data_IF_838207202349
#
_entry.id   IF_838207202349
#
_cell.length_a   1.000
_cell.length_b   1.000
_cell.length_c   1.000
_cell.angle_alpha   90.00
_cell.angle_beta   90.00
_cell.angle_gamma   90.00
#
_symmetry.space_group_name_H-M   'P 1'
#
loop_
_entity.id
_entity.type
_entity.pdbx_description
1 polymer ?
#
# COMPACT_ATOMS: atom_id res chain seq x y z
N UNK A 1 -17.49 -1.60 -1.58
CA UNK A 1 -18.29 -2.29 -0.48
C UNK A 1 -16.89 -1.50 0.41
N UNK A 2 -17.58 -0.52 1.42
CA UNK A 2 -16.62 -0.73 2.87
C UNK A 2 -15.80 -2.37 3.10
N UNK A 3 -14.41 -2.10 3.48
CA UNK A 3 -13.54 -3.45 4.03
C UNK A 3 -14.39 -3.75 5.33
N UNK A 4 -14.32 -4.99 5.50
CA UNK A 4 -14.72 -5.50 6.75
C UNK A 4 -13.62 -5.07 7.50
N UNK A 5 -14.16 -5.69 9.10
CA UNK A 5 -12.69 -4.90 9.62
C UNK A 5 -12.01 -6.42 10.11
N UNK A 6 -12.05 -7.26 9.20
CA UNK A 6 -10.75 -8.59 9.65
C UNK A 6 -9.29 -8.13 8.20
N UNK A 7 -10.48 -7.88 6.94
CA UNK A 7 -9.57 -7.57 5.96
C UNK A 7 -9.04 -5.90 6.20
N UNK A 8 -9.84 -5.23 6.68
CA UNK A 8 -8.68 -3.57 7.28
C UNK A 8 -8.01 -4.31 8.52
N UNK A 9 -7.51 -5.33 9.09
CA UNK A 9 -6.65 -5.34 10.13
C UNK A 9 -5.47 -6.28 9.20
N UNK A 10 -6.13 -7.24 8.31
CA UNK A 10 -5.20 -8.12 7.47
C UNK A 10 -4.18 -6.73 6.56
N UNK A 11 -4.83 -6.18 5.55
CA UNK A 11 -4.13 -5.18 5.13
C UNK A 11 -3.10 -4.10 5.99
N UNK A 12 -3.48 -3.58 7.32
CA UNK A 12 -3.03 -2.74 7.86
C UNK A 12 -1.42 -3.25 8.04
N UNK A 13 -1.58 -4.69 9.02
CA UNK A 13 -0.58 -5.38 9.26
C UNK A 13 0.54 -5.11 7.83
N UNK A 14 -0.16 -5.76 7.10
CA UNK A 14 0.83 -6.01 5.88
C UNK A 14 1.44 -4.69 5.19
N UNK A 15 0.66 -3.80 5.11
CA UNK A 15 1.29 -1.99 4.49
C UNK A 15 2.56 -1.80 6.19
N UNK A 16 2.03 -1.71 7.27
CA UNK A 16 3.23 -1.54 8.24
C UNK A 16 4.61 -2.40 8.23
N UNK A 17 4.22 -3.93 7.60
CA UNK A 17 5.05 -4.80 7.72
C UNK A 17 6.21 -4.47 6.88
N UNK A 18 5.55 -3.97 5.65
CA UNK A 18 6.41 -3.37 4.33
C UNK A 18 7.26 -2.70 4.68
N UNK A 19 6.57 -1.58 5.18
CA UNK A 19 7.15 -0.07 5.27
C UNK A 19 8.28 -0.61 6.37
N UNK A 20 8.40 -0.87 7.00
CA UNK A 20 8.93 -1.51 8.01
C UNK A 20 10.86 -2.34 7.51
N UNK A 21 9.98 -3.43 6.82
CA UNK A 21 11.17 -3.90 5.50
C UNK A 21 11.64 -2.61 4.77
N UNK A 22 11.08 -2.05 4.24
CA UNK A 22 11.63 -0.88 3.00
C UNK A 22 12.44 -0.04 3.92
N UNK A 23 12.24 0.92 5.63
CA UNK A 23 12.92 1.48 6.02
C UNK A 23 14.64 0.40 6.92
N UNK A 24 14.13 -0.48 7.08
CA UNK A 24 15.15 -1.36 7.59
C UNK A 24 16.18 -1.79 6.31
N UNK A 25 15.38 -1.08 4.66
CA UNK A 25 16.37 -1.85 3.95
C UNK A 25 17.02 -0.18 3.07
N UNK A 26 16.93 0.86 3.77
CA UNK A 26 17.11 2.21 4.04
C UNK A 26 16.73 3.19 3.16
N UNK A 27 15.03 2.10 2.76
CA UNK A 27 14.61 3.08 1.61
C UNK A 27 13.61 4.08 2.00
N UNK A 28 12.87 5.12 1.18
CA UNK A 28 12.04 5.84 1.83
C UNK A 28 10.55 5.59 1.30
N UNK A 29 9.57 6.02 1.68
CA UNK A 29 8.27 6.08 1.23
C UNK A 29 8.32 7.01 0.77
N UNK A 30 7.87 7.08 -0.82
CA UNK A 30 7.84 8.53 -1.17
C UNK A 30 5.99 9.30 -1.18
N UNK A 31 5.63 10.17 -0.94
CA UNK A 31 4.31 10.81 -1.92
C UNK A 31 3.25 10.14 -2.45
N UNK A 32 3.39 9.46 -3.39
CA UNK A 32 2.97 8.51 -4.59
C UNK A 32 3.09 7.50 -4.03
N UNK A 33 3.79 6.95 -3.37
CA UNK A 33 3.67 5.20 -2.61
C UNK A 33 2.98 5.57 -1.42
N UNK A 34 2.46 6.45 -0.41
CA UNK A 34 2.06 6.58 0.65
C UNK A 34 0.71 6.83 0.30
N UNK A 35 0.91 7.73 -0.40
CA UNK A 35 -0.81 7.82 -1.57
C UNK A 35 -1.78 6.75 -1.63
N UNK A 36 -0.84 5.75 -2.62
CA UNK A 36 -1.27 4.65 -3.00
C UNK A 36 -1.71 3.62 -2.00
N UNK A 37 -0.85 3.43 -0.96
CA UNK A 37 -0.93 2.42 0.48
C UNK A 37 -2.43 3.06 1.00
N UNK A 38 -2.19 4.23 1.50
CA UNK A 38 -3.66 4.38 1.96
C UNK A 38 -5.10 4.40 1.20
N UNK A 39 -4.50 4.82 -0.05
CA UNK A 39 -6.37 3.86 -0.95
C UNK A 39 -6.55 2.70 -1.03
N UNK A 40 -5.45 1.78 -0.71
CA UNK A 40 -5.56 0.20 -0.24
C UNK A 40 -6.01 0.06 0.69
N UNK A 41 -5.36 0.89 1.96
CA UNK A 41 -6.00 0.83 3.11
C UNK A 41 -7.35 1.11 3.61
N UNK A 42 -7.83 2.30 2.71
CA UNK A 42 -9.53 2.24 2.36
C UNK A 42 -10.56 1.96 1.54
N UNK A 43 -9.53 0.90 0.89
CA UNK A 43 -10.46 0.00 -0.04
C UNK A 43 -11.17 0.17 -1.57
N UNK A 44 -9.93 1.47 -1.74
CA UNK A 44 -10.84 2.12 -2.95
C UNK A 44 -9.85 1.44 -3.84
N UNK A 45 -8.68 0.22 -3.92
CA UNK A 45 -8.18 -0.47 -4.87
C UNK A 45 -8.00 -1.58 -3.68
N UNK A 46 -7.79 -2.74 -4.61
CA UNK A 46 -7.99 -4.26 -3.86
C UNK A 46 -6.19 -4.06 -4.21
N UNK A 47 -5.53 -5.23 -4.04
CA UNK A 47 -3.72 -5.42 -3.85
C UNK A 47 -3.14 -4.96 -5.31
N UNK A 48 -3.61 -6.19 -6.65
CA UNK A 48 -3.73 -6.31 -8.17
C UNK A 48 -3.54 -4.80 -8.36
N UNK A 49 -4.62 -3.63 -7.69
CA UNK A 49 -4.88 -2.12 -7.86
C UNK A 49 -3.55 -1.40 -6.90
N UNK A 50 -2.86 -1.37 -5.78
CA UNK A 50 -1.46 -1.01 -5.40
C UNK A 50 -0.72 -1.21 -5.96
N UNK A 51 -0.44 -2.76 -6.88
CA UNK A 51 0.70 -2.68 -7.44
C UNK A 51 1.04 -2.23 -8.83
N UNK A 52 -0.53 -1.89 -8.98
CA UNK A 52 -0.02 -1.13 -10.81
C UNK A 52 0.18 0.10 -10.15
N UNK A 53 -0.24 0.94 -9.23
CA UNK A 53 -0.58 2.42 -9.03
C UNK A 53 1.47 2.73 -8.55
N UNK A 54 1.75 1.59 -7.70
CA UNK A 54 3.17 1.16 -7.47
C UNK A 54 3.96 1.07 -8.74
N UNK A 55 3.66 0.84 -9.68
CA UNK A 55 4.49 0.63 -11.07
C UNK A 55 4.22 1.70 -11.76
N UNK A 56 2.92 2.44 -11.66
CA UNK A 56 2.84 3.81 -12.76
C UNK A 56 3.73 4.44 -12.71
N UNK A 57 4.42 5.25 -11.99
CA UNK A 57 5.84 5.90 -12.35
C UNK A 57 6.52 5.33 -13.15
N UNK A 58 6.82 4.21 -13.93
CA UNK A 58 7.65 3.31 -14.47
C UNK A 58 7.31 2.93 -15.99
N UNK A 59 5.52 3.16 -15.56
CA UNK A 59 5.63 2.25 -17.11
C UNK A 59 5.00 3.75 -18.25
N UNK A 60 6.51 4.02 -18.56
CA UNK A 60 6.23 5.09 -19.92
C UNK A 60 5.36 4.68 -21.11
#
# INVERSE_FOLDING_TARGET
MPLDQQESQTRQEHVETWIAQQNAAGFGIDQHMSNALNDYLDGRFDLLGLLTELRRPYLN
#
